data_IF_556282104452
#
_entry.id   IF_556282104452
#
_cell.length_a   1.000
_cell.length_b   1.000
_cell.length_c   1.000
_cell.angle_alpha   90.00
_cell.angle_beta   90.00
_cell.angle_gamma   90.00
#
_symmetry.space_group_name_H-M   'P 1'
#
loop_
_entity.id
_entity.type
_entity.pdbx_description
1 polymer ?
#
# COMPACT_ATOMS: atom_id res chain seq x y z
N UNK A 1 -11.15 -5.94 46.35
CA UNK A 1 -10.71 -5.69 44.74
C UNK A 1 -10.88 -7.60 44.61
N UNK A 2 -11.78 -7.50 43.11
CA UNK A 2 -12.31 -8.83 42.81
C UNK A 2 -10.98 -9.10 42.06
N UNK A 3 -10.53 -10.36 42.14
CA UNK A 3 -9.14 -11.00 41.79
C UNK A 3 -9.51 -11.45 39.95
N UNK A 4 -8.61 -10.38 39.02
CA UNK A 4 -8.86 -10.53 37.93
C UNK A 4 -8.19 -12.10 37.34
N UNK A 5 -9.25 -13.14 37.07
CA UNK A 5 -9.20 -14.37 36.59
C UNK A 5 -8.88 -14.71 34.99
N UNK A 6 -6.98 -14.34 34.85
CA UNK A 6 -6.55 -14.33 33.65
C UNK A 6 -6.76 -15.63 32.95
N UNK A 7 -7.43 -16.51 33.25
CA UNK A 7 -8.42 -17.77 32.47
C UNK A 7 -9.49 -17.51 31.29
N UNK A 8 -9.83 -16.51 31.53
CA UNK A 8 -11.58 -16.58 31.06
C UNK A 8 -11.34 -16.35 29.70
N UNK A 9 -11.16 -16.90 28.37
CA UNK A 9 -10.87 -16.94 27.10
C UNK A 9 -12.09 -15.72 26.92
N UNK A 10 -12.65 -15.02 27.16
CA UNK A 10 -13.71 -14.42 26.85
C UNK A 10 -12.75 -13.02 27.25
N UNK A 11 -11.79 -12.68 27.54
CA UNK A 11 -10.47 -11.26 27.79
C UNK A 11 -9.73 -11.60 26.72
N UNK A 12 -9.47 -12.72 25.90
CA UNK A 12 -8.52 -13.22 24.82
C UNK A 12 -8.59 -12.55 23.68
N UNK A 13 -10.04 -12.74 23.23
CA UNK A 13 -10.83 -12.25 22.53
C UNK A 13 -11.25 -10.60 22.03
N UNK A 14 -11.09 -9.96 23.68
CA UNK A 14 -11.13 -8.80 23.68
C UNK A 14 -9.91 -7.34 23.25
N UNK A 15 -8.60 -8.43 23.52
CA UNK A 15 -7.55 -8.11 23.04
C UNK A 15 -6.50 -8.93 21.80
N UNK A 16 -7.11 -9.29 21.38
CA UNK A 16 -6.37 -9.96 19.68
C UNK A 16 -6.18 -8.42 19.15
N UNK A 17 -5.03 -7.99 19.26
CA UNK A 17 -4.54 -7.25 18.28
C UNK A 17 -5.47 -6.69 16.78
N UNK A 18 -5.72 -5.62 16.82
CA UNK A 18 -6.56 -4.98 15.36
C UNK A 18 -5.20 -5.25 15.04
N UNK A 19 -4.41 -6.44 13.45
CA UNK A 19 -3.05 -6.25 13.19
C UNK A 19 -3.33 -5.10 11.87
N UNK A 20 -3.15 -4.05 12.02
CA UNK A 20 -2.53 -3.00 10.72
C UNK A 20 -2.19 -3.89 9.79
N UNK A 21 -2.41 -4.84 9.37
CA UNK A 21 -1.86 -4.96 7.88
C UNK A 21 -1.77 -4.24 6.31
N UNK A 22 -0.88 -3.94 6.04
CA UNK A 22 -0.34 -3.61 4.96
C UNK A 22 -0.10 -4.83 3.87
N UNK A 23 -0.96 -4.28 2.71
CA UNK A 23 -1.46 -5.56 1.41
C UNK A 23 -0.36 -4.90 0.27
N UNK A 24 0.74 -6.19 -0.42
CA UNK A 24 1.01 -5.39 -1.81
C UNK A 24 0.17 -6.57 -2.83
N UNK A 25 -0.09 -5.57 -4.37
CA UNK A 25 -0.42 -6.79 -5.07
C UNK A 25 0.67 -6.43 -6.53
N UNK A 26 0.96 -7.26 -7.03
CA UNK A 26 2.08 -7.30 -7.77
C UNK A 26 1.54 -7.89 -9.25
N UNK A 27 2.01 -7.21 -10.32
CA UNK A 27 1.52 -7.52 -11.88
C UNK A 27 2.17 -8.92 -11.94
N UNK A 28 2.16 -9.49 -13.51
CA UNK A 28 3.17 -10.65 -14.00
C UNK A 28 4.52 -10.45 -13.66
N UNK A 29 4.79 -9.40 -14.01
CA UNK A 29 5.96 -8.59 -14.62
C UNK A 29 7.00 -8.62 -13.09
N UNK A 30 5.93 -8.61 -11.94
CA UNK A 30 6.67 -8.57 -10.49
C UNK A 30 7.06 -7.05 -9.84
N UNK A 31 6.01 -5.91 -10.79
CA UNK A 31 6.21 -4.87 -10.41
C UNK A 31 4.43 -4.68 -9.09
N UNK A 32 4.87 -3.59 -8.09
CA UNK A 32 4.16 -3.92 -7.74
C UNK A 32 3.57 -2.46 -8.22
N UNK A 33 1.87 -3.12 -7.98
CA UNK A 33 0.67 -2.59 -8.53
C UNK A 33 -0.04 -1.47 -7.69
N UNK A 34 -0.72 -2.16 -6.53
CA UNK A 34 -0.83 -1.23 -5.52
C UNK A 34 -0.33 -1.91 -3.42
N UNK A 35 -0.20 -0.96 -2.81
CA UNK A 35 0.16 -0.95 -1.38
C UNK A 35 -1.35 -0.61 -0.83
N UNK A 36 -2.36 -1.42 0.06
CA UNK A 36 -3.31 -1.12 0.42
C UNK A 36 -2.84 -0.64 1.86
N UNK A 37 -2.94 0.34 2.26
CA UNK A 37 -2.90 0.44 3.89
C UNK A 37 -3.88 0.13 4.64
N UNK A 38 -3.18 0.22 6.03
CA UNK A 38 -4.59 -0.42 7.27
C UNK A 38 -5.86 0.45 7.35
N UNK A 39 -5.82 1.17 6.93
CA UNK A 39 -7.30 2.19 6.92
C UNK A 39 -8.14 2.11 5.17
N UNK A 40 -7.36 0.96 4.83
CA UNK A 40 -8.20 0.80 3.14
C UNK A 40 -7.73 1.56 2.05
N UNK A 41 -6.80 2.73 2.27
CA UNK A 41 -6.99 3.17 1.17
C UNK A 41 -5.42 2.78 0.72
N UNK A 42 -5.38 3.32 -0.92
CA UNK A 42 -4.51 2.68 -1.70
C UNK A 42 -3.73 3.70 -2.36
N UNK A 43 -2.12 2.90 -2.13
CA UNK A 43 -1.48 3.84 -3.48
C UNK A 43 -1.23 3.13 -4.47
N UNK A 44 -1.73 3.52 -5.68
CA UNK A 44 -1.24 2.76 -6.73
C UNK A 44 -0.24 3.04 -7.62
N UNK A 45 0.25 2.33 -8.20
CA UNK A 45 1.68 2.53 -9.42
C UNK A 45 1.31 2.37 -10.59
N UNK A 46 1.22 2.65 -11.34
CA UNK A 46 0.85 2.96 -13.14
C UNK A 46 2.18 2.67 -13.63
N UNK A 47 2.12 1.30 -14.51
CA UNK A 47 3.46 1.27 -15.23
C UNK A 47 2.90 1.69 -16.77
N UNK A 48 4.12 1.60 -17.54
CA UNK A 48 4.06 1.73 -18.85
C UNK A 48 4.49 0.16 -19.35
N UNK A 49 4.44 -0.25 -20.42
CA UNK A 49 4.89 -1.82 -20.76
C UNK A 49 6.07 -2.37 -20.70
N UNK A 50 7.17 -1.40 -20.84
CA UNK A 50 8.41 -1.72 -20.38
C UNK A 50 8.91 -1.49 -18.93
N UNK A 51 8.14 -1.82 -18.11
CA UNK A 51 7.92 -1.48 -16.37
C UNK A 51 8.07 -0.38 -15.68
N UNK A 52 8.45 0.73 -16.56
CA UNK A 52 8.86 1.87 -15.95
C UNK A 52 7.52 2.36 -15.29
N UNK A 53 8.03 3.18 -14.19
CA UNK A 53 6.68 3.69 -13.49
C UNK A 53 5.96 5.31 -13.77
N UNK A 54 4.93 5.17 -14.46
CA UNK A 54 4.17 6.52 -15.00
C UNK A 54 3.56 7.46 -13.91
N UNK A 55 2.91 6.99 -13.02
CA UNK A 55 2.13 7.74 -11.84
C UNK A 55 1.87 7.15 -10.66
N UNK A 56 2.01 7.74 -9.88
CA UNK A 56 1.51 7.36 -8.20
C UNK A 56 0.34 8.22 -8.25
N UNK A 57 -0.97 7.42 -7.47
CA UNK A 57 -1.64 7.84 -6.81
C UNK A 57 -2.10 7.38 -5.19
N UNK A 58 -2.85 8.76 -4.68
CA UNK A 58 -3.46 7.83 -3.41
C UNK A 58 -5.17 7.73 -3.43
N UNK A 59 -5.06 6.76 -3.64
CA UNK A 59 -6.53 6.22 -4.09
C UNK A 59 -6.67 6.45 -5.60
N UNK A 60 -7.94 7.74 -6.02
CA UNK A 60 -8.06 8.57 -7.14
C UNK A 60 -6.99 9.75 -7.29
N UNK A 61 -6.56 10.22 -6.46
CA UNK A 61 -5.94 11.60 -6.46
C UNK A 61 -4.56 11.00 -6.79
N UNK A 62 -3.66 11.69 -8.20
CA UNK A 62 -2.52 11.85 -8.42
C UNK A 62 -1.98 12.41 -7.65
N UNK A 63 -0.81 11.59 -7.13
CA UNK A 63 0.41 12.71 -5.75
C UNK A 63 1.53 12.74 -7.14
N UNK A 64 2.30 12.17 -7.98
CA UNK A 64 3.05 12.28 -9.08
C UNK A 64 3.04 11.53 -10.13
N UNK A 65 3.47 12.13 -11.11
CA UNK A 65 3.69 11.99 -12.67
C UNK A 65 4.99 12.09 -12.61
N UNK A 66 5.28 10.75 -13.61
CA UNK A 66 6.62 10.77 -14.07
C UNK A 66 7.00 11.01 -15.25
N UNK A 67 7.48 11.54 -16.24
CA UNK A 67 7.99 11.89 -17.63
C UNK A 67 9.35 11.46 -18.04
N UNK A 68 9.97 10.79 -18.96
CA UNK A 68 10.64 9.97 -19.56
C UNK A 68 10.92 10.50 -20.77
N UNK A 69 12.11 10.39 -21.04
CA UNK A 69 12.97 10.25 -22.23
C UNK A 69 13.37 9.12 -23.11
N UNK A 70 13.20 8.95 -24.90
CA UNK A 70 13.41 7.76 -24.93
C UNK A 70 14.32 6.64 -24.25
N UNK A 71 14.72 7.23 -23.54
CA UNK A 71 16.54 6.22 -22.89
C UNK A 71 15.87 5.93 -22.15
N UNK A 72 14.09 6.06 -21.57
CA UNK A 72 13.77 5.88 -19.98
C UNK A 72 14.35 6.46 -19.32
N UNK A 73 14.49 7.50 -19.36
CA UNK A 73 15.37 8.87 -18.14
C UNK A 73 14.41 9.56 -17.84
N UNK A 74 14.18 9.90 -16.65
CA UNK A 74 13.33 10.68 -15.89
C UNK A 74 13.59 12.33 -16.24
N UNK A 75 12.59 13.15 -17.05
CA UNK A 75 12.53 14.26 -17.64
C UNK A 75 11.98 15.62 -16.86
N UNK A 76 11.19 15.13 -16.18
CA UNK A 76 10.01 15.96 -15.48
C UNK A 76 9.19 15.02 -14.58
N UNK A 77 8.94 15.67 -13.38
CA UNK A 77 8.00 15.05 -12.36
C UNK A 77 7.15 15.62 -11.59
N UNK A 78 5.55 15.81 -10.90
CA UNK A 78 5.32 16.35 -10.21
C UNK A 78 4.94 15.89 -8.72
N UNK A 79 4.82 17.05 -7.81
CA UNK A 79 5.25 16.85 -6.43
C UNK A 79 4.31 17.78 -5.60
#
# INVERSE_FOLDING_TARGET
MPETDWRDAQYDMLYLPVTESIRYHYDFNGNRTATVLPDGRQINYLYYGSGHLHQISLDDEVISDIERDRLHREIYRTQ
#
